data_IF_931905896257
#
_entry.id   IF_931905896257
#
_cell.length_a   1.000
_cell.length_b   1.000
_cell.length_c   1.000
_cell.angle_alpha   90.00
_cell.angle_beta   90.00
_cell.angle_gamma   90.00
#
_symmetry.space_group_name_H-M   'P 1'
#
loop_
_entity.id
_entity.type
_entity.pdbx_description
1 polymer ?
#
# COMPACT_ATOMS: atom_id res chain seq x y z
N UNK A 1 22.00 1.99 -1.95
CA UNK A 1 21.15 2.97 -1.65
C UNK A 1 19.90 2.19 -2.63
N UNK A 2 19.46 0.49 -1.66
CA UNK A 2 18.17 0.37 -2.41
C UNK A 2 16.85 0.19 -1.59
N UNK A 3 17.28 0.82 -0.08
CA UNK A 3 15.92 1.00 0.68
C UNK A 3 15.20 1.88 0.58
N UNK A 4 15.70 3.15 -0.10
CA UNK A 4 14.55 3.83 -0.24
C UNK A 4 13.57 3.86 -1.64
N UNK A 5 13.96 2.95 -2.58
CA UNK A 5 13.06 2.71 -3.67
C UNK A 5 12.30 2.11 -3.36
N UNK A 6 11.96 0.67 -2.05
CA UNK A 6 11.20 0.30 -2.08
C UNK A 6 10.42 0.06 -0.43
N UNK A 7 10.61 1.50 -0.20
CA UNK A 7 9.84 1.77 1.38
C UNK A 7 8.43 1.16 1.08
N UNK A 8 7.46 1.11 0.18
CA UNK A 8 6.45 0.85 -0.25
C UNK A 8 6.00 -0.77 0.29
N UNK A 9 7.40 -1.18 0.34
CA UNK A 9 7.07 -2.87 0.60
C UNK A 9 7.35 -2.80 2.20
N UNK A 10 7.81 -2.41 3.05
CA UNK A 10 7.65 -2.28 4.17
C UNK A 10 6.99 -2.62 4.80
N UNK A 11 6.35 -3.69 6.14
CA UNK A 11 5.28 -3.64 6.25
C UNK A 11 4.07 -3.16 5.70
N UNK A 12 3.97 -3.66 4.73
CA UNK A 12 2.78 -3.68 3.44
C UNK A 12 2.44 -5.00 3.86
N UNK A 13 0.87 -5.32 4.12
CA UNK A 13 -0.25 -5.47 3.89
C UNK A 13 -0.52 -6.03 2.10
N UNK A 14 -0.86 -4.87 1.95
CA UNK A 14 -0.67 -4.91 0.25
C UNK A 14 -0.24 -4.06 -0.56
N UNK A 15 0.04 -3.63 -1.37
CA UNK A 15 0.47 -3.00 -2.42
C UNK A 15 -0.17 -2.83 -3.57
N UNK A 16 -0.30 -1.60 -4.21
CA UNK A 16 -1.42 -1.10 -5.21
C UNK A 16 -1.16 -0.23 -5.93
N UNK A 17 -1.62 0.12 -7.00
CA UNK A 17 -1.18 2.27 -7.77
C UNK A 17 -2.43 2.11 -8.54
N UNK A 18 -2.48 3.63 -7.93
CA UNK A 18 -3.05 4.67 -8.81
C UNK A 18 -2.62 5.18 -10.38
N UNK A 19 -3.20 6.57 -10.63
CA UNK A 19 -2.58 7.24 -11.40
C UNK A 19 -0.99 8.03 -10.76
N UNK A 20 -1.26 7.90 -9.82
CA UNK A 20 -0.05 9.09 -9.20
C UNK A 20 0.86 8.71 -8.33
N UNK A 21 0.41 7.38 -7.43
CA UNK A 21 0.94 6.86 -6.73
C UNK A 21 1.22 5.34 -6.83
N UNK A 22 2.41 4.89 -6.10
CA UNK A 22 2.43 3.40 -5.17
C UNK A 22 1.82 3.54 -4.19
N UNK A 23 0.90 2.74 -3.58
CA UNK A 23 0.12 2.91 -2.51
C UNK A 23 0.60 1.50 -1.57
N UNK A 24 1.10 1.86 -0.55
CA UNK A 24 1.52 0.79 0.90
C UNK A 24 0.39 0.74 1.85
N UNK A 25 -0.22 -0.54 1.15
CA UNK A 25 -1.57 -0.40 2.72
C UNK A 25 -1.29 -1.20 3.36
N UNK A 26 -1.44 -0.82 5.00
CA UNK A 26 -1.43 -2.21 6.42
C UNK A 26 -2.70 -1.78 6.92
N UNK A 27 -3.18 -3.14 6.70
CA UNK A 27 -4.54 -3.50 7.09
C UNK A 27 -4.18 -4.25 8.57
N UNK A 28 -4.76 -3.54 9.63
CA UNK A 28 -5.19 -3.88 10.90
C UNK A 28 -6.02 -4.02 11.29
N UNK A 29 -6.89 -5.26 12.22
CA UNK A 29 -8.04 -5.64 12.32
C UNK A 29 -7.96 -5.14 14.58
N UNK A 30 -8.99 -4.79 14.71
CA UNK A 30 -9.78 -4.24 15.93
C UNK A 30 -10.64 -4.49 16.27
N UNK A 31 -11.20 -5.14 17.33
CA UNK A 31 -12.17 -5.17 18.07
C UNK A 31 -12.41 -3.97 19.23
N UNK A 32 -13.62 -3.47 19.10
CA UNK A 32 -14.17 -2.43 20.21
C UNK A 32 -14.78 -3.32 21.57
N UNK A 33 -15.07 -2.38 22.92
CA UNK A 33 -15.73 -3.12 23.93
C UNK A 33 -16.82 -3.94 23.62
N UNK A 34 -17.36 -3.95 22.51
CA UNK A 34 -18.91 -4.36 21.86
C UNK A 34 -18.81 -6.12 21.07
N UNK A 35 -17.03 -5.76 20.62
CA UNK A 35 -17.29 -7.32 19.86
C UNK A 35 -17.05 -6.87 18.55
N UNK A 36 -17.17 -5.69 17.75
CA UNK A 36 -17.64 -4.79 16.26
C UNK A 36 -16.01 -5.26 15.97
N UNK A 37 -16.16 -6.05 14.87
CA UNK A 37 -14.87 -6.14 14.48
C UNK A 37 -14.54 -4.48 13.23
N UNK A 38 -13.58 -4.25 13.60
CA UNK A 38 -13.17 -2.86 12.75
C UNK A 38 -11.85 -3.22 11.88
N UNK A 39 -11.61 -2.91 10.46
CA UNK A 39 -10.53 -3.55 9.68
C UNK A 39 -10.18 -1.73 9.60
N UNK A 40 -9.06 -1.33 10.19
CA UNK A 40 -8.26 0.40 9.48
C UNK A 40 -7.20 -0.40 8.56
N UNK A 41 -7.51 0.57 7.63
CA UNK A 41 -6.03 0.51 6.74
C UNK A 41 -5.38 1.44 6.62
N UNK A 42 -3.86 1.31 7.46
CA UNK A 42 -3.06 2.84 7.31
C UNK A 42 -2.44 2.94 6.11
N UNK A 43 -2.97 3.76 4.68
CA UNK A 43 -2.80 3.87 3.35
C UNK A 43 -1.33 4.99 3.35
N UNK A 44 -0.05 4.50 2.69
CA UNK A 44 0.88 5.34 2.35
C UNK A 44 0.88 5.66 0.87
N UNK A 45 0.58 6.64 0.79
CA UNK A 45 0.85 6.75 -0.88
C UNK A 45 2.10 7.69 -1.38
N UNK A 46 3.14 7.08 -1.91
CA UNK A 46 4.30 7.12 -2.57
C UNK A 46 4.26 7.56 -3.78
N UNK A 47 4.48 9.38 -4.03
CA UNK A 47 4.70 9.27 -5.40
C UNK A 47 5.44 8.60 -6.51
N UNK A 48 5.13 8.49 -7.69
CA UNK A 48 5.57 7.86 -8.86
C UNK A 48 6.74 8.44 -9.19
N UNK A 49 7.76 8.44 -9.04
CA UNK A 49 9.34 8.74 -9.93
C UNK A 49 9.40 7.31 -10.56
N UNK A 50 10.18 8.09 -11.13
CA UNK A 50 10.82 7.33 -12.26
C UNK A 50 11.11 5.41 -11.62
N UNK A 51 12.21 5.82 -10.27
CA UNK A 51 12.70 4.66 -9.79
C UNK A 51 11.86 3.93 -9.11
N UNK A 52 10.98 4.05 -8.59
CA UNK A 52 9.84 3.40 -7.36
C UNK A 52 8.87 2.62 -8.79
N UNK A 53 8.63 3.44 -10.36
CA UNK A 53 7.94 2.66 -11.15
C UNK A 53 8.85 1.42 -11.42
N UNK A 54 10.20 1.96 -11.79
CA UNK A 54 11.06 0.25 -11.77
C UNK A 54 11.13 -0.73 -10.79
N UNK A 55 10.92 -0.06 -9.89
CA UNK A 55 11.17 -1.22 -8.80
C UNK A 55 9.98 -1.55 -8.35
N UNK A 56 8.74 -0.73 -8.47
CA UNK A 56 7.21 -1.49 -8.81
C UNK A 56 7.13 -2.49 -9.64
N UNK A 57 7.25 -2.44 -10.99
CA UNK A 57 7.49 -3.05 -12.15
C UNK A 57 7.88 -4.63 -11.96
N UNK A 58 9.44 -4.45 -11.07
CA UNK A 58 10.27 -5.28 -11.21
C UNK A 58 10.01 -6.33 -9.97
N UNK A 59 9.36 -5.87 -8.63
CA UNK A 59 8.81 -6.65 -7.87
C UNK A 59 7.06 -7.47 -7.79
N UNK A 60 6.55 -6.69 -8.70
CA UNK A 60 5.14 -7.24 -9.18
C UNK A 60 4.95 -7.76 -11.00
N UNK A 61 6.38 -7.87 -11.37
CA UNK A 61 6.44 -8.51 -12.79
C UNK A 61 5.34 -9.78 -12.88
N UNK A 62 5.13 -10.45 -12.33
CA UNK A 62 4.20 -11.75 -12.20
C UNK A 62 2.83 -11.80 -11.29
N UNK A 63 1.95 -10.21 -11.74
CA UNK A 63 0.50 -9.67 -11.47
C UNK A 63 0.21 -10.54 -12.85
N UNK A 64 -0.74 -11.35 -12.58
CA UNK A 64 -2.31 -11.06 -14.24
C UNK A 64 -2.41 -9.03 -13.78
N UNK A 65 -2.67 -8.76 -12.62
CA UNK A 65 -3.39 -7.36 -12.89
C UNK A 65 -2.35 -6.57 -11.99
N UNK A 66 -1.27 -6.11 -13.27
CA UNK A 66 -0.10 -4.95 -12.64
C UNK A 66 0.02 -3.96 -11.58
N UNK A 67 -1.54 -3.64 -11.67
CA UNK A 67 -1.76 -2.22 -10.42
C UNK A 67 -2.11 -2.77 -9.43
N UNK A 68 -2.78 -4.27 -8.76
CA UNK A 68 -3.44 -4.53 -8.01
C UNK A 68 -4.66 -3.56 -7.72
N UNK A 69 -5.36 -4.08 -6.73
CA UNK A 69 -6.49 -3.30 -6.71
C UNK A 69 -6.32 -3.27 -4.69
N UNK A 70 -7.22 -2.36 -3.76
CA UNK A 70 -7.15 -1.86 -2.74
C UNK A 70 -7.71 -3.08 -1.91
N UNK A 71 -7.56 -3.39 -0.70
CA UNK A 71 -7.92 -4.50 0.11
C UNK A 71 -9.48 -3.80 0.76
N UNK A 72 -10.69 -4.26 0.74
CA UNK A 72 -11.94 -3.31 1.28
C UNK A 72 -11.36 -3.20 2.90
N UNK A 73 -11.98 -1.81 3.28
CA UNK A 73 -11.55 -2.25 4.77
C UNK A 73 -12.79 -1.06 5.39
N UNK A 74 -13.14 -0.57 6.91
CA UNK A 74 -13.98 -0.49 7.22
C UNK A 74 -13.44 1.50 7.46
N UNK A 75 -12.56 1.43 7.78
CA UNK A 75 -11.90 2.78 7.97
C UNK A 75 -10.77 2.91 7.39
N UNK A 76 -9.81 4.24 7.61
CA UNK A 76 -8.54 4.25 6.42
C UNK A 76 -7.87 5.89 7.13
N UNK A 77 -6.58 6.10 7.25
CA UNK A 77 -6.26 7.09 7.26
C UNK A 77 -4.97 6.98 5.82
N UNK A 78 -4.57 8.48 5.55
CA UNK A 78 -3.40 8.38 4.43
C UNK A 78 -2.53 9.44 4.69
N UNK A 79 -1.35 9.06 4.46
CA UNK A 79 -0.09 9.88 4.37
C UNK A 79 0.34 9.61 3.14
N UNK A 80 1.28 11.06 2.65
CA UNK A 80 1.79 11.31 1.36
C UNK A 80 3.03 11.74 1.34
N UNK A 81 4.02 10.60 0.58
CA UNK A 81 5.11 11.19 0.29
C UNK A 81 5.52 10.98 -0.79
N UNK A 82 6.41 12.19 -0.93
CA UNK A 82 7.18 12.46 -2.19
C UNK A 82 8.25 11.41 -2.56
#
# INVERSE_FOLDING_TARGET
MIIATMDFMVNASNVYRTKGFIVKQEIHIGTDGYDTNQIVSVDTYYKRTLEREVAYKAVFADRKRINGKRLPSTMYTRTYVE
#
